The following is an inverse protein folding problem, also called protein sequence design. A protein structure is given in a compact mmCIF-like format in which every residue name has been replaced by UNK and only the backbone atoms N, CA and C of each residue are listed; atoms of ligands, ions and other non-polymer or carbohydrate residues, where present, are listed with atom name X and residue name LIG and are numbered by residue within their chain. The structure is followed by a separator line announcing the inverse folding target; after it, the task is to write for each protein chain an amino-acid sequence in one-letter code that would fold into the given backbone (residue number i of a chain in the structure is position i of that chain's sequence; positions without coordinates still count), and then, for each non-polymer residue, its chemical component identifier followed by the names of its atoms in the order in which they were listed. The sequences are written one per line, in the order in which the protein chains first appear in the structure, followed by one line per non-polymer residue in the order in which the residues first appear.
data_IF_539169551669
#
_entry.id   IF_539169551669
#
_cell.length_a   1.000
_cell.length_b   1.000
_cell.length_c   1.000
_cell.angle_alpha   90.00
_cell.angle_beta   90.00
_cell.angle_gamma   90.00
#
_symmetry.space_group_name_H-M   'P 1'
#
loop_
_entity.id
_entity.type
_entity.pdbx_description
1 polymer ?
#
# COMPACT_ATOMS: atom_id res chain seq x y z
N UNK A 1 -10.66 -21.48 -11.99
CA UNK A 1 -9.70 -22.39 -10.96
C UNK A 1 -9.97 -22.22 -9.79
N UNK A 2 -10.72 -22.85 -8.59
CA UNK A 2 -10.54 -22.61 -7.29
C UNK A 2 -9.73 -22.77 -6.41
N UNK A 3 -8.84 -23.18 -6.79
CA UNK A 3 -6.87 -22.99 -6.33
C UNK A 3 -6.29 -21.93 -6.18
N UNK A 4 -6.74 -20.81 -7.76
CA UNK A 4 -5.84 -19.56 -7.92
C UNK A 4 -6.75 -18.56 -6.94
N UNK A 5 -8.09 -18.78 -7.22
CA UNK A 5 -8.96 -17.70 -6.16
C UNK A 5 -8.28 -17.71 -4.50
N UNK A 6 -7.91 -19.24 -3.99
CA UNK A 6 -7.82 -19.32 -2.84
C UNK A 6 -6.29 -18.61 -2.39
N UNK A 7 -5.00 -18.91 -3.09
CA UNK A 7 -3.82 -18.35 -3.15
C UNK A 7 -3.95 -17.12 -3.48
N UNK A 8 -4.90 -16.62 -3.97
CA UNK A 8 -5.00 -15.14 -4.20
C UNK A 8 -6.11 -14.34 -2.79
N UNK A 9 -6.37 -15.43 -2.09
CA UNK A 9 -7.11 -14.48 -0.68
C UNK A 9 -5.94 -14.75 0.19
N UNK A 10 -5.02 -16.00 0.28
CA UNK A 10 -4.34 -15.89 0.73
C UNK A 10 -2.92 -14.83 0.98
N UNK A 11 -3.13 -14.73 -0.10
CA UNK A 11 -1.59 -13.44 -0.20
C UNK A 11 -2.69 -11.98 -0.05
N UNK A 12 -3.79 -11.69 -0.08
CA UNK A 12 -4.59 -10.48 0.45
C UNK A 12 -4.24 -10.84 2.24
N UNK A 13 -4.59 -11.79 2.48
CA UNK A 13 -4.34 -11.78 4.12
C UNK A 13 -3.06 -11.78 4.63
N UNK A 14 -2.38 -12.23 3.98
CA UNK A 14 -0.63 -12.06 4.11
C UNK A 14 -0.40 -10.64 4.14
N UNK A 15 -0.66 -9.63 3.57
CA UNK A 15 -0.60 -8.65 3.27
C UNK A 15 -0.93 -7.45 4.88
N UNK A 16 -2.48 -8.29 5.41
CA UNK A 16 -2.50 -7.44 6.45
C UNK A 16 -1.67 -7.79 7.59
N UNK A 17 -0.97 -9.20 7.91
CA UNK A 17 0.11 -9.90 8.75
C UNK A 17 1.13 -8.59 8.31
N UNK A 18 1.42 -8.25 7.21
CA UNK A 18 2.92 -8.09 6.96
C UNK A 18 2.76 -6.42 7.35
N UNK A 19 1.69 -5.68 7.42
CA UNK A 19 1.36 -4.59 8.40
C UNK A 19 1.87 -4.22 9.32
N UNK A 20 1.37 -5.20 10.23
CA UNK A 20 1.75 -5.73 11.57
C UNK A 20 2.73 -6.07 11.81
N UNK A 21 3.72 -6.84 10.73
CA UNK A 21 5.29 -6.93 11.27
C UNK A 21 5.79 -5.53 10.70
N UNK A 22 5.38 -5.06 9.71
CA UNK A 22 6.07 -3.64 9.57
C UNK A 22 6.15 -2.55 10.81
N UNK A 23 4.90 -2.52 11.64
CA UNK A 23 4.38 -1.67 12.59
C UNK A 23 5.46 -2.36 13.96
N UNK A 24 5.51 -3.81 14.11
CA UNK A 24 6.15 -4.33 15.38
C UNK A 24 7.88 -4.38 14.57
N UNK A 25 8.48 -4.06 13.78
CA UNK A 25 10.21 -3.50 13.34
C UNK A 25 10.02 -2.02 13.94
N UNK A 26 9.10 -1.05 14.04
CA UNK A 26 9.07 0.10 14.26
C UNK A 26 9.45 0.06 16.11
N UNK A 27 8.45 -1.26 16.86
CA UNK A 27 8.87 -1.04 18.40
C UNK A 27 10.04 -1.73 18.63
N UNK A 28 10.23 -3.02 17.70
CA UNK A 28 11.62 -3.58 18.52
C UNK A 28 12.96 -3.46 17.70
N UNK A 29 13.18 -2.65 16.63
CA UNK A 29 14.36 -2.12 15.85
C UNK A 29 14.46 -0.82 15.74
N UNK A 30 13.56 -0.11 15.40
CA UNK A 30 13.51 1.61 15.93
C UNK A 30 14.11 1.67 14.20
N UNK A 31 14.63 2.53 14.26
CA UNK A 31 15.64 3.48 12.77
C UNK A 31 16.45 2.08 12.18
N UNK A 32 17.33 1.09 12.79
CA UNK A 32 18.48 0.23 12.46
C UNK A 32 16.87 -0.64 11.64
N UNK A 33 15.72 -1.02 12.07
CA UNK A 33 14.73 -1.41 11.37
C UNK A 33 14.44 -1.78 9.90
N UNK A 34 15.11 -0.52 9.44
CA UNK A 34 14.74 0.22 8.17
C UNK A 34 14.62 -0.26 7.00
N UNK A 35 15.83 -1.06 6.77
CA UNK A 35 15.68 -2.32 5.74
C UNK A 35 14.81 -3.29 5.64
N UNK A 36 14.69 -3.82 6.94
CA UNK A 36 13.80 -4.87 7.24
C UNK A 36 12.38 -4.31 6.80
N UNK A 37 11.78 -3.07 7.11
CA UNK A 37 10.39 -2.50 7.18
C UNK A 37 10.47 -2.49 5.73
N UNK A 38 10.98 -2.00 5.06
CA UNK A 38 11.54 -1.89 3.26
C UNK A 38 11.26 -3.55 2.85
N UNK A 39 11.78 -4.09 3.24
CA UNK A 39 11.95 -5.78 2.48
C UNK A 39 10.60 -5.84 2.87
N UNK A 40 9.87 -5.84 3.99
CA UNK A 40 8.35 -6.43 3.91
C UNK A 40 7.70 -5.36 3.20
N UNK A 41 7.69 -4.70 3.21
CA UNK A 41 6.99 -3.38 1.92
C UNK A 41 7.19 -4.30 0.58
N UNK A 42 8.59 -4.63 0.10
CA UNK A 42 8.28 -4.85 -0.99
C UNK A 42 8.01 -6.51 -1.45
N UNK A 43 8.17 -7.09 -0.11
CA UNK A 43 7.10 -8.44 -0.38
C UNK A 43 5.79 -8.15 -0.21
N UNK A 44 5.15 -7.27 0.27
CA UNK A 44 3.63 -7.06 0.36
C UNK A 44 3.40 -6.58 -1.01
N UNK A 45 3.99 -5.57 -1.57
CA UNK A 45 3.87 -5.31 -3.10
C UNK A 45 3.68 -6.12 -3.83
N UNK A 46 4.67 -7.10 -3.82
CA UNK A 46 5.17 -8.41 -4.45
C UNK A 46 3.76 -9.46 -4.30
N UNK A 47 3.41 -9.19 -3.51
CA UNK A 47 2.10 -10.17 -3.03
C UNK A 47 0.63 -9.76 -3.95
N UNK A 48 0.80 -8.18 -3.91
CA UNK A 48 -0.21 -7.40 -4.09
C UNK A 48 -0.30 -7.63 -5.78
N UNK A 49 0.43 -7.64 -6.48
CA UNK A 49 1.35 -7.90 -7.95
C UNK A 49 0.35 -9.59 -8.04
N UNK A 50 0.85 -10.24 -7.64
CA UNK A 50 0.70 -11.44 -7.72
C UNK A 50 -0.82 -12.07 -7.48
N UNK A 51 -1.56 -11.52 -6.59
CA UNK A 51 -2.56 -12.04 -6.02
C UNK A 51 -3.78 -11.39 -7.15
N UNK A 52 -3.90 -10.22 -7.59
CA UNK A 52 -4.45 -9.39 -8.78
C UNK A 52 -4.53 -10.47 -9.94
N UNK A 53 -3.31 -10.73 -10.40
CA UNK A 53 -3.34 -11.40 -11.63
C UNK A 53 -3.71 -12.90 -11.49
N UNK A 54 -3.52 -13.43 -10.27
CA UNK A 54 -4.28 -15.03 -9.87
C UNK A 54 -5.77 -15.13 -9.87
N UNK A 55 -6.29 -13.81 -9.42
CA UNK A 55 -7.78 -13.88 -8.85
C UNK A 55 -7.92 -13.27 -10.70
N UNK A 56 -7.32 -12.46 -11.45
CA UNK A 56 -8.21 -12.50 -12.70
C UNK A 56 -8.40 -13.98 -13.56
N UNK A 57 -6.92 -14.86 -13.37
CA UNK A 57 -6.98 -15.59 -14.22
C UNK A 57 -7.89 -16.88 -13.80
N UNK A 58 -8.38 -16.66 -12.52
CA UNK A 58 -8.84 -17.49 -12.00
C UNK A 58 -10.65 -17.85 -12.60
N UNK A 59 -10.99 -16.65 -12.99
CA UNK A 59 -12.40 -16.11 -14.07
C UNK A 59 -13.32 -16.55 -12.75
N UNK A 60 -13.08 -16.62 -11.48
CA UNK A 60 -14.25 -16.80 -10.27
C UNK A 60 -14.62 -15.58 -10.20
N UNK A 61 -16.01 -15.34 -9.81
CA UNK A 61 -16.42 -13.87 -8.83
C UNK A 61 -15.63 -13.53 -7.93
N UNK A 62 -16.19 -12.37 -7.88
CA UNK A 62 -15.47 -11.52 -6.44
C UNK A 62 -15.99 -11.83 -5.15
N UNK A 63 -15.10 -12.70 -4.34
CA UNK A 63 -15.41 -12.81 -3.01
C UNK A 63 -15.74 -12.29 -2.08
N UNK A 64 -15.91 -11.99 -0.56
CA UNK A 64 -15.73 -11.00 0.16
C UNK A 64 -14.08 -11.16 0.39
N UNK A 65 -13.34 -11.64 0.49
CA UNK A 65 -12.03 -10.90 0.82
C UNK A 65 -11.62 -9.84 -0.56
N UNK A 66 -11.49 -10.33 -1.88
CA UNK A 66 -11.66 -9.84 -2.85
C UNK A 66 -12.21 -8.24 -2.59
N UNK A 67 -13.48 -8.13 -1.97
CA UNK A 67 -14.59 -6.83 -1.93
C UNK A 67 -13.37 -6.29 -0.83
N UNK A 68 -12.69 -7.03 0.10
CA UNK A 68 -12.42 -5.87 1.67
C UNK A 68 -10.98 -6.33 1.34
N UNK A 69 -10.34 -5.96 0.14
CA UNK A 69 -8.99 -5.85 -0.11
C UNK A 69 -8.14 -4.46 0.13
N UNK A 70 -8.83 -3.51 -0.26
CA UNK A 70 -8.81 -2.13 0.54
C UNK A 70 -7.92 -1.90 2.06
N UNK A 71 -8.90 -2.98 2.92
CA UNK A 71 -8.24 -3.37 3.95
C UNK A 71 -6.88 -3.47 4.46
N UNK A 72 -6.37 -4.40 3.88
CA UNK A 72 -5.03 -5.52 3.51
C UNK A 72 -4.30 -4.07 3.18
N UNK A 73 -4.07 -3.49 1.95
CA UNK A 73 -3.72 -1.96 1.93
C UNK A 73 -3.92 -0.70 2.61
N UNK A 74 -4.59 -0.82 3.48
CA UNK A 74 -4.69 0.09 4.24
C UNK A 74 -3.54 -0.05 5.54
N UNK A 75 -4.03 -1.46 6.34
CA UNK A 75 -2.77 -2.09 6.97
C UNK A 75 -1.78 -2.06 6.88
N UNK A 76 -1.65 -2.53 5.41
CA UNK A 76 0.66 -1.90 5.07
C UNK A 76 0.44 -0.47 5.57
N UNK A 77 -0.05 0.04 4.48
CA UNK A 77 0.30 1.73 4.65
C UNK A 77 0.40 2.42 6.23
N UNK A 78 -0.65 1.79 7.07
CA UNK A 78 -0.76 2.15 8.54
C UNK A 78 0.01 1.78 9.30
N UNK A 79 1.03 0.41 8.93
CA UNK A 79 2.06 -0.60 9.42
C UNK A 79 2.75 0.33 9.32
N UNK A 80 3.29 1.22 7.99
CA UNK A 80 4.60 1.65 7.49
C UNK A 80 4.39 3.32 7.92
N UNK A 81 3.45 3.99 8.43
CA UNK A 81 3.27 5.10 8.84
C UNK A 81 3.77 4.92 10.33
N UNK A 82 3.24 4.23 11.00
CA UNK A 82 3.63 4.12 12.44
C UNK A 82 5.05 3.04 12.47
N UNK A 83 5.39 2.67 11.48
CA UNK A 83 6.91 2.13 11.61
C UNK A 83 7.30 3.88 11.72
N UNK A 84 7.80 4.50 11.04
CA UNK A 84 8.28 5.85 10.66
C UNK A 84 8.04 6.80 12.03
N UNK A 85 6.62 6.50 12.49
CA UNK A 85 6.34 7.34 13.39
C UNK A 85 7.29 7.32 14.68
N UNK A 86 7.10 5.78 15.13
CA UNK A 86 7.84 5.00 16.22
C UNK A 86 9.04 4.67 16.34
N UNK A 87 10.18 5.17 14.99
CA UNK A 87 11.19 5.10 14.88
C UNK A 87 11.67 6.49 14.29
N UNK A 88 11.31 7.54 14.87
CA UNK A 88 11.28 9.10 14.76
C UNK A 88 11.73 9.45 13.72
N UNK A 89 11.46 8.87 12.55
CA UNK A 89 11.24 9.56 11.38
C UNK A 89 10.41 10.69 10.58
N UNK A 90 9.38 10.61 11.74
CA UNK A 90 8.52 12.13 11.03
C UNK A 90 7.76 11.56 12.63
N UNK A 91 7.04 13.11 13.06
CA UNK A 91 6.76 13.54 14.19
C UNK A 91 5.07 13.35 14.56
N UNK A 92 5.36 12.18 16.00
CA UNK A 92 3.92 11.98 15.74
C UNK A 92 2.73 13.07 16.14
N UNK A 93 3.15 14.29 15.90
CA UNK A 93 1.97 15.85 15.72
C UNK A 93 1.47 15.41 14.21
N UNK A 94 3.03 15.13 13.40
CA UNK A 94 2.10 15.08 12.14
C UNK A 94 1.19 13.99 11.72
N UNK A 95 2.01 12.81 12.38
CA UNK A 95 0.69 11.71 12.50
C UNK A 95 -0.65 11.35 12.86
N UNK A 96 -0.98 12.21 13.88
CA UNK A 96 -1.70 12.31 14.40
C UNK A 96 -2.93 13.61 13.66
N UNK A 97 -2.32 14.52 13.02
CA UNK A 97 -3.16 15.20 12.17
C UNK A 97 -3.36 14.65 11.18
N UNK A 98 -2.31 14.08 10.48
CA UNK A 98 -2.49 13.14 9.14
C UNK A 98 -3.56 12.01 9.21
N UNK A 99 -3.60 11.30 10.64
CA UNK A 99 -4.59 10.14 10.66
C UNK A 99 -6.28 10.59 10.32
N UNK A 100 -6.41 11.90 11.34
CA UNK A 100 -7.48 12.59 11.61
C UNK A 100 -8.41 13.33 9.93
N UNK A 101 -7.22 13.88 9.59
CA UNK A 101 -7.70 14.63 8.16
C UNK A 101 -8.35 13.21 7.40
N UNK A 102 -7.40 11.76 7.41
CA UNK A 102 -7.52 10.95 6.71
C UNK A 102 -8.94 10.22 7.20
N UNK A 103 -9.21 10.27 8.40
CA UNK A 103 -9.93 9.28 8.45
C UNK A 103 -11.22 10.43 7.97
N UNK A 104 -11.54 11.88 8.54
CA UNK A 104 -12.69 13.01 7.93
C UNK A 104 -12.31 12.80 6.52
N UNK A 105 -11.60 12.69 5.92
CA UNK A 105 -11.69 12.97 4.03
C UNK A 105 -12.26 11.27 3.76
N UNK A 106 -12.34 10.06 4.01
CA UNK A 106 -12.46 9.18 3.93
C UNK A 106 -14.12 8.89 3.86
N UNK A 107 -14.40 8.82 5.29
CA UNK A 107 -15.71 9.47 5.89
C UNK A 107 -16.37 10.51 4.82
N UNK A 108 -15.95 11.95 4.80
CA UNK A 108 -17.12 12.79 4.07
C UNK A 108 -16.87 12.27 2.39
N UNK A 109 -15.69 12.06 1.93
CA UNK A 109 -16.10 12.06 0.25
C UNK A 109 -16.16 10.58 -0.16
N UNK A 110 -16.42 9.35 0.30
CA UNK A 110 -16.51 8.31 -0.16
C UNK A 110 -16.24 7.74 -1.35
N UNK A 111 -15.19 8.05 -1.92
CA UNK A 111 -14.64 8.14 -2.65
C UNK A 111 -13.24 6.90 -3.02
N UNK A 112 -13.26 6.34 -3.32
CA UNK A 112 -12.00 5.12 -3.81
C UNK A 112 -10.33 6.01 -4.22
N UNK A 113 -10.87 6.56 -4.86
CA UNK A 113 -9.48 7.32 -5.09
C UNK A 113 -8.87 8.01 -3.93
N UNK A 114 -9.67 8.92 -3.24
CA UNK A 114 -9.40 9.03 -1.80
C UNK A 114 -8.62 8.35 -0.97
N UNK A 115 -9.12 7.37 -0.80
CA UNK A 115 -8.10 5.98 0.14
C UNK A 115 -6.92 5.74 -0.74
N UNK A 116 -6.66 5.68 -1.83
CA UNK A 116 -5.52 5.34 -2.82
C UNK A 116 -4.94 6.80 -2.41
N UNK A 117 -4.81 7.72 -2.79
CA UNK A 117 -4.31 9.28 -2.72
C UNK A 117 -3.80 9.07 -1.02
N UNK A 118 -4.38 8.86 0.41
CA UNK A 118 -3.76 8.78 1.76
C UNK A 118 -3.38 7.48 1.88
N UNK A 119 -3.39 6.96 1.19
CA UNK A 119 -2.62 4.99 1.39
C UNK A 119 -0.89 5.50 0.50
N UNK A 120 -0.94 6.40 -0.37
CA UNK A 120 0.78 6.79 -1.27
C UNK A 120 1.11 7.39 -0.17
N UNK A 121 0.54 7.98 0.67
CA UNK A 121 1.54 9.07 1.64
C UNK A 121 2.52 8.42 2.23
N UNK A 122 1.93 7.68 3.30
CA UNK A 122 3.68 6.38 3.91
C UNK A 122 4.16 5.78 3.08
N UNK A 123 3.83 5.73 2.17
CA UNK A 123 4.82 5.02 0.78
C UNK A 123 5.85 6.52 0.61
N UNK A 124 5.62 7.03 -0.30
CA UNK A 124 5.97 8.65 -0.30
C UNK A 124 7.28 8.86 1.03
N UNK A 125 6.76 8.54 2.37
CA UNK A 125 7.35 8.98 3.25
C UNK A 125 8.34 7.66 3.40
N UNK A 126 8.28 6.30 3.37
CA UNK A 126 9.04 5.39 3.32
C UNK A 126 10.14 5.42 2.43
N UNK A 127 9.70 6.22 1.18
CA UNK A 127 10.39 6.13 -0.08
C UNK A 127 11.93 6.95 0.34
N UNK A 128 11.17 8.60 0.53
CA UNK A 128 12.32 9.29 0.82
C UNK A 128 12.84 9.19 1.85
N UNK A 129 12.46 8.86 3.15
CA UNK A 129 13.07 8.00 4.27
C UNK A 129 14.27 6.86 3.81
N UNK A 130 14.16 6.15 3.16
CA UNK A 130 15.18 5.13 2.30
C UNK A 130 16.11 5.74 1.82
N UNK A 131 16.01 6.94 0.68
CA UNK A 131 16.88 7.13 -0.41
C UNK A 131 17.29 8.29 0.84
N UNK A 132 16.85 9.09 1.84
CA UNK A 132 17.90 9.53 3.09
C UNK A 132 18.60 9.09 3.91
N UNK A 133 18.29 7.76 4.32
CA UNK A 133 19.22 7.65 5.38
C UNK A 133 19.41 5.92 4.81
N UNK A 134 19.17 4.85 3.71
CA UNK A 134 19.55 4.09 3.51
C UNK A 134 19.43 3.81 2.18
N UNK A 135 20.35 4.82 1.25
CA UNK A 135 20.16 4.96 -0.38
C UNK A 135 20.18 3.65 -1.09
N UNK A 136 20.91 2.72 -0.93
CA UNK A 136 20.75 1.33 -1.18
C UNK A 136 19.66 0.72 -1.79
N UNK A 137 18.63 0.87 -0.49
CA UNK A 137 17.41 -0.01 -0.25
C UNK A 137 16.10 1.43 -0.73
N UNK A 138 16.78 2.62 -0.43
CA UNK A 138 16.00 3.62 -1.49
C UNK A 138 15.36 3.16 -2.81
N UNK A 139 17.20 3.27 -3.63
CA UNK A 139 17.01 2.55 -5.05
C UNK A 139 16.62 1.24 -5.38
N UNK A 140 16.39 0.66 -4.44
CA UNK A 140 15.80 -0.79 -4.40
C UNK A 140 14.48 -1.19 -4.78
N UNK A 141 13.59 0.02 -3.76
CA UNK A 141 12.41 0.48 -3.67
C UNK A 141 12.05 1.28 -5.56
N UNK A 142 12.93 1.70 -5.56
CA UNK A 142 12.67 2.37 -7.03
C UNK A 142 12.90 1.71 -8.35
N UNK A 143 13.62 1.09 -8.15
CA UNK A 143 14.15 -0.19 -9.32
C UNK A 143 12.65 -0.95 -9.47
N UNK A 144 12.43 -1.62 -8.14
CA UNK A 144 11.25 -2.64 -7.40
C UNK A 144 10.08 -1.44 -8.56
N UNK A 145 9.52 -0.51 -8.21
CA UNK A 145 8.25 0.58 -8.82
C UNK A 145 8.12 0.62 -10.36
N UNK A 146 9.99 0.74 -10.59
CA UNK A 146 10.37 1.07 -12.50
C UNK A 146 9.63 -0.47 -12.85
N UNK A 147 10.47 -1.50 -12.30
CA UNK A 147 9.72 -2.80 -13.08
C UNK A 147 8.62 -3.09 -12.77
N UNK A 148 7.50 -2.62 -11.95
CA UNK A 148 6.45 -3.06 -11.90
C UNK A 148 5.78 -2.05 -12.54
N UNK A 149 6.04 -0.93 -12.74
CA UNK A 149 5.47 0.11 -14.04
C UNK A 149 5.45 -0.55 -15.38
N UNK A 150 6.60 -1.37 -15.78
CA UNK A 150 7.03 -2.17 -17.09
C UNK A 150 6.71 -3.30 -17.06
N UNK A 151 6.42 -3.81 -16.00
CA UNK A 151 4.85 -5.09 -16.26
C UNK A 151 3.71 -4.84 -16.37
N UNK A 152 3.24 -3.57 -15.51
CA UNK A 152 1.93 -3.26 -15.71
C UNK A 152 1.47 -2.57 -16.65
N UNK A 153 2.44 -1.57 -17.63
CA UNK A 153 2.52 -1.34 -18.39
C UNK A 153 1.60 -1.18 -19.40
N UNK A 154 1.24 -2.44 -20.15
CA UNK A 154 0.30 -2.73 -20.94
C UNK A 154 -1.60 -2.27 -20.50
N UNK A 155 -1.48 -2.23 -19.15
CA UNK A 155 -2.97 -1.75 -18.56
C UNK A 155 -2.97 -0.81 -17.79
N UNK A 156 -1.72 0.17 -17.05
CA UNK A 156 -1.46 0.90 -16.14
C UNK A 156 -2.52 2.33 -17.22
N UNK A 157 -2.28 3.05 -18.73
CA UNK A 157 -2.81 3.82 -19.01
C UNK A 157 -4.13 3.56 -19.50
N UNK A 158 -4.89 2.34 -19.47
CA UNK A 158 -6.08 1.90 -19.97
C UNK A 158 -7.16 1.66 -18.92
N UNK A 159 -6.75 1.46 -17.53
CA UNK A 159 -7.57 1.29 -16.94
C UNK A 159 -7.31 2.05 -15.21
N UNK A 160 -6.15 2.20 -14.74
CA UNK A 160 -5.53 2.91 -13.69
C UNK A 160 -5.92 4.52 -13.96
N UNK A 161 -5.36 4.93 -14.88
CA UNK A 161 -5.31 6.69 -15.28
C UNK A 161 -7.07 6.87 -15.45
N UNK A 162 -8.08 6.83 -16.54
CA UNK A 162 -9.31 6.27 -16.56
C UNK A 162 -10.23 6.67 -15.04
N UNK A 163 -9.82 5.09 -14.23
CA UNK A 163 -10.70 5.23 -12.91
C UNK A 163 -9.98 6.27 -12.23
N UNK A 164 -8.43 6.43 -11.78
CA UNK A 164 -8.47 8.06 -11.27
C UNK A 164 -8.89 9.27 -11.58
N UNK A 165 -8.93 9.50 -12.56
CA UNK A 165 -9.49 10.90 -13.79
C UNK A 165 -10.88 10.57 -13.16
N UNK A 166 -12.01 9.78 -13.08
CA UNK A 166 -13.02 9.35 -13.09
C UNK A 166 -13.49 9.68 -11.21
N UNK A 167 -12.88 9.19 -10.59
CA UNK A 167 -12.76 9.32 -9.35
C UNK A 167 -12.16 10.74 -8.81
N UNK A 168 -11.56 11.91 -9.33
CA UNK A 168 -11.43 13.02 -8.94
C UNK A 168 -12.83 13.91 -9.63
N UNK A 169 -12.97 13.53 -11.28
CA UNK A 169 -14.27 14.47 -11.85
C UNK A 169 -15.65 13.97 -10.25
N UNK A 170 -15.76 12.84 -9.80
CA UNK A 170 -16.84 12.77 -9.15
C UNK A 170 -16.27 13.66 -7.84
N UNK A 171 -16.06 13.70 -7.51
CA UNK A 171 -15.44 14.38 -6.22
C UNK A 171 -15.83 15.73 -6.14
N UNK A 172 -15.51 16.20 -7.29
CA UNK A 172 -15.93 17.66 -8.43
C UNK A 172 -17.58 17.84 -8.55
N UNK A 173 -18.65 16.70 -8.83
CA UNK A 173 -19.69 17.13 -9.09
C UNK A 173 -20.82 16.49 -7.90
N UNK A 174 -19.80 16.22 -6.65
CA UNK A 174 -20.58 16.51 -5.26
C UNK A 174 -20.69 17.68 -4.64
#
# INVERSE_FOLDING_TARGET
MPILKTIANTLTISRFIIGFIIASIGNIQRKLGLKNAILWLILAWITDVLDGYLARTSKMPEDFIGKHDIYADMTVSAGVLYFLTISNFISWKFTLIFVITAVFLIWYLKEKAVTDGIQAVPYALIIYTSLKYDPSYGYLIIAYLLFLIFITWPRFPKEKVPEFINGIRNIFKK
#
